data_IF_667095401046
#
_entry.id   IF_667095401046
#
_cell.length_a   1.000
_cell.length_b   1.000
_cell.length_c   1.000
_cell.angle_alpha   90.00
_cell.angle_beta   90.00
_cell.angle_gamma   90.00
#
_symmetry.space_group_name_H-M   'P 1'
#
loop_
_entity.id
_entity.type
_entity.pdbx_description
1 polymer ?
#
# COMPACT_ATOMS: atom_id res chain seq x y z
N UNK A 1 8.52 -16.23 -16.69
CA UNK A 1 10.17 -16.59 -16.63
C UNK A 1 10.82 -16.20 -15.71
N UNK A 2 11.97 -17.31 -15.37
CA UNK A 2 12.60 -16.89 -13.97
C UNK A 2 14.01 -15.98 -14.52
N UNK A 3 14.04 -14.70 -13.49
CA UNK A 3 15.54 -14.27 -13.48
C UNK A 3 14.84 -12.69 -13.23
N UNK A 4 13.79 -12.43 -13.78
CA UNK A 4 13.07 -10.66 -13.67
C UNK A 4 11.85 -10.86 -13.00
N UNK A 5 11.73 -10.63 -11.72
CA UNK A 5 10.62 -10.55 -10.73
C UNK A 5 10.01 -9.12 -11.32
N UNK A 6 8.32 -9.21 -10.87
CA UNK A 6 7.79 -7.92 -11.25
C UNK A 6 6.14 -8.38 -10.06
N UNK A 7 6.41 -7.22 -9.31
CA UNK A 7 5.20 -7.16 -8.18
C UNK A 7 3.71 -7.31 -9.07
N UNK A 8 2.75 -8.00 -9.01
CA UNK A 8 1.90 -8.16 -9.74
C UNK A 8 0.81 -7.76 -8.67
N UNK A 9 -0.17 -6.94 -9.65
CA UNK A 9 -1.29 -6.48 -8.48
C UNK A 9 -2.74 -6.18 -9.32
N UNK A 10 -3.97 -6.33 -8.71
CA UNK A 10 -4.94 -6.50 -9.55
C UNK A 10 -5.51 -5.98 -10.62
N UNK A 11 -6.33 -5.88 -11.58
CA UNK A 11 -6.80 -5.02 -12.64
C UNK A 11 -7.32 -4.23 -12.35
N UNK A 12 -7.01 -2.90 -12.96
CA UNK A 12 -7.79 -1.48 -12.98
C UNK A 12 -7.29 -0.41 -11.61
N UNK A 13 -8.04 -0.38 -11.50
CA UNK A 13 -8.12 1.06 -10.24
C UNK A 13 -7.33 0.62 -8.72
N UNK A 14 -7.72 -0.48 -8.19
CA UNK A 14 -7.62 -1.08 -7.31
C UNK A 14 -6.35 -1.59 -7.41
N UNK A 15 -5.55 -2.24 -8.36
CA UNK A 15 -4.16 -2.69 -8.67
C UNK A 15 -3.28 -1.00 -9.07
N UNK A 16 -3.87 -0.32 -9.43
CA UNK A 16 -3.03 0.95 -9.37
C UNK A 16 -3.06 1.91 -7.86
N UNK A 17 -4.12 1.53 -7.49
CA UNK A 17 -4.26 2.15 -5.63
C UNK A 17 -2.63 1.46 -4.77
N UNK A 18 -2.93 0.25 -5.01
CA UNK A 18 -2.13 -0.91 -4.58
C UNK A 18 -0.40 -1.14 -4.73
N UNK A 19 -0.68 -0.92 -6.11
CA UNK A 19 1.32 -0.89 -6.62
C UNK A 19 1.62 0.71 -5.87
N UNK A 20 0.99 2.06 -5.63
CA UNK A 20 1.49 2.73 -4.82
C UNK A 20 1.79 2.78 -3.47
N UNK A 21 0.75 2.08 -3.08
CA UNK A 21 1.06 1.64 -1.66
C UNK A 21 2.14 0.76 -1.38
N UNK A 22 1.90 -0.03 -2.32
CA UNK A 22 3.34 -0.79 -2.58
C UNK A 22 4.75 -0.56 -2.21
N UNK A 23 4.77 0.48 -2.96
CA UNK A 23 6.31 1.58 -3.80
C UNK A 23 6.05 2.33 -2.17
N UNK A 24 5.03 2.65 -1.31
CA UNK A 24 5.29 3.83 -0.42
C UNK A 24 5.81 2.72 0.78
N UNK A 25 5.65 1.73 0.50
CA UNK A 25 6.26 0.54 1.67
C UNK A 25 7.54 0.33 1.47
N UNK A 26 8.00 -0.05 0.14
CA UNK A 26 9.83 -0.24 -0.10
C UNK A 26 10.13 1.43 0.38
N UNK A 27 9.57 2.70 0.03
CA UNK A 27 10.44 4.19 0.43
C UNK A 27 10.32 4.13 1.76
N UNK A 28 9.01 3.69 2.87
CA UNK A 28 9.11 3.72 4.47
C UNK A 28 10.61 3.02 4.84
N UNK A 29 11.28 1.94 4.40
CA UNK A 29 12.11 0.81 4.83
C UNK A 29 13.33 2.18 5.49
N UNK A 30 13.78 2.95 4.71
CA UNK A 30 14.53 4.19 4.80
C UNK A 30 13.82 5.71 4.96
N UNK A 31 12.97 5.99 4.60
CA UNK A 31 12.50 7.20 5.20
C UNK A 31 11.14 6.82 5.91
N UNK A 32 11.82 7.87 7.56
CA UNK A 32 10.67 8.15 8.20
C UNK A 32 9.24 8.62 8.38
N UNK A 33 9.30 9.77 7.49
CA UNK A 33 8.80 10.36 7.00
C UNK A 33 7.05 9.66 5.87
N UNK A 34 8.53 8.82 5.10
CA UNK A 34 7.26 7.99 4.35
C UNK A 34 6.43 6.73 4.88
N UNK A 35 6.90 6.39 6.44
CA UNK A 35 6.57 5.53 7.33
C UNK A 35 6.11 5.96 7.89
N UNK A 36 5.85 7.11 8.75
CA UNK A 36 4.59 7.75 9.70
C UNK A 36 3.28 8.19 8.57
N UNK A 37 3.39 8.26 7.45
CA UNK A 37 2.46 8.61 6.67
C UNK A 37 1.92 7.09 6.36
N UNK A 38 2.54 6.07 6.03
CA UNK A 38 2.36 4.64 6.04
C UNK A 38 1.16 4.26 7.06
N UNK A 39 1.66 4.46 8.20
CA UNK A 39 1.41 4.26 9.77
C UNK A 39 -0.41 4.87 9.69
N UNK A 40 -0.03 5.97 9.21
CA UNK A 40 -1.25 6.85 9.64
C UNK A 40 -2.62 6.18 8.50
N UNK A 41 -2.18 5.89 7.60
CA UNK A 41 -2.43 5.11 6.65
C UNK A 41 -3.83 4.42 6.76
N UNK A 42 -3.09 3.39 7.39
CA UNK A 42 -3.75 2.07 7.97
C UNK A 42 -4.60 2.36 8.96
N UNK A 43 -4.06 3.38 9.75
CA UNK A 43 -5.04 3.25 11.15
C UNK A 43 -5.99 3.95 10.72
N UNK A 44 -6.21 4.94 9.39
CA UNK A 44 -7.37 5.33 8.88
C UNK A 44 -8.15 4.51 8.28
N UNK A 45 -7.41 3.49 7.74
CA UNK A 45 -8.18 2.72 6.62
C UNK A 45 -8.89 1.64 7.35
N UNK A 46 -8.36 1.07 8.67
CA UNK A 46 -8.84 0.52 9.98
C UNK A 46 -9.81 1.33 10.40
N UNK A 47 -9.91 2.18 10.63
CA UNK A 47 -11.28 3.07 11.29
C UNK A 47 -12.56 3.62 10.57
N UNK A 48 -11.92 3.38 9.06
CA UNK A 48 -13.01 3.58 8.42
C UNK A 48 -13.99 2.34 8.11
N UNK A 49 -13.79 1.29 8.39
CA UNK A 49 -14.74 -0.07 8.81
C UNK A 49 -15.80 0.09 9.52
N UNK A 50 -16.99 0.49 9.25
CA UNK A 50 -18.32 0.69 9.36
C UNK A 50 -18.83 -0.43 10.18
N UNK A 51 -19.45 -0.79 11.63
CA UNK A 51 -19.91 -1.64 12.60
C UNK A 51 -20.75 -2.45 12.07
N UNK A 52 -21.70 -1.98 11.07
CA UNK A 52 -23.09 -2.83 10.47
C UNK A 52 -22.67 -2.09 8.91
N UNK A 53 -23.46 -3.11 7.83
CA UNK A 53 -23.64 -3.03 6.58
C UNK A 53 -23.97 -1.90 6.00
#
# INVERSE_FOLDING_TARGET
PKGVPVATFAIGSPGAINAGLFAAQILAVSDATVRSAMDSYREKQSAAIPTLP
#
